data_IF_395001134589
#
_entry.id   IF_395001134589
#
_cell.length_a   1.000
_cell.length_b   1.000
_cell.length_c   1.000
_cell.angle_alpha   90.00
_cell.angle_beta   90.00
_cell.angle_gamma   90.00
#
_symmetry.space_group_name_H-M   'P 1'
#
loop_
_entity.id
_entity.type
_entity.pdbx_description
1 polymer ?
#
# COMPACT_ATOMS: atom_id res chain seq x y z
N UNK A 1 1.80 14.56 11.77
CA UNK A 1 2.42 13.60 11.23
C UNK A 1 1.89 12.32 10.62
N UNK A 2 1.97 12.10 8.96
CA UNK A 2 1.83 10.83 8.42
C UNK A 2 2.63 10.22 8.35
N UNK A 3 2.49 8.64 8.73
CA UNK A 3 3.42 7.58 8.42
C UNK A 3 2.94 6.49 7.04
N UNK A 4 3.22 6.43 6.00
CA UNK A 4 3.00 5.36 5.17
C UNK A 4 3.81 4.27 5.22
N UNK A 5 3.23 3.58 5.38
CA UNK A 5 3.92 2.33 6.13
C UNK A 5 4.13 0.74 5.50
N UNK A 6 4.88 0.48 4.51
CA UNK A 6 4.93 -0.69 3.51
C UNK A 6 4.86 -2.20 4.45
N UNK A 7 3.59 -2.36 4.78
CA UNK A 7 2.83 -3.41 5.83
C UNK A 7 1.52 -3.57 5.75
N UNK A 8 1.04 -4.80 5.59
CA UNK A 8 -0.33 -5.03 5.50
C UNK A 8 -1.27 -4.25 7.03
N UNK A 9 -1.76 -3.34 7.23
CA UNK A 9 -2.50 -2.73 7.65
C UNK A 9 -3.76 -3.62 8.19
N UNK A 10 -5.01 -4.05 7.84
CA UNK A 10 -5.74 -4.94 8.00
C UNK A 10 -5.60 -6.47 7.59
N UNK A 11 -6.42 -7.21 8.06
CA UNK A 11 -6.64 -8.53 7.21
C UNK A 11 -7.99 -8.71 6.31
N UNK A 12 -8.13 -9.64 5.47
CA UNK A 12 -9.53 -9.89 4.84
C UNK A 12 -10.38 -10.11 5.33
N UNK A 13 -11.76 -9.75 5.46
CA UNK A 13 -12.50 -9.73 6.37
C UNK A 13 -12.92 -11.52 6.30
N UNK A 14 -12.81 -12.35 5.38
CA UNK A 14 -12.80 -13.34 5.32
C UNK A 14 -12.01 -14.49 6.28
N UNK A 15 -10.87 -13.41 6.56
CA UNK A 15 -9.83 -14.23 7.27
C UNK A 15 -10.20 -13.46 8.82
N UNK A 16 -10.56 -12.39 9.29
CA UNK A 16 -11.18 -12.00 9.93
C UNK A 16 -12.78 -12.78 10.95
N UNK A 17 -13.19 -13.17 9.85
CA UNK A 17 -14.56 -13.83 10.25
C UNK A 17 -14.44 -15.31 10.72
N UNK A 18 -13.59 -16.03 9.94
CA UNK A 18 -12.89 -16.99 10.34
C UNK A 18 -12.73 -17.24 11.77
N UNK A 19 -11.36 -16.37 12.16
CA UNK A 19 -10.65 -16.18 13.56
C UNK A 19 -11.57 -15.73 14.60
N UNK A 20 -12.16 -14.56 14.43
CA UNK A 20 -13.47 -14.03 15.87
C UNK A 20 -14.59 -14.48 15.25
N UNK A 21 -15.31 -15.38 14.10
CA UNK A 21 -16.80 -15.66 14.41
C UNK A 21 -16.66 -17.35 13.87
N UNK A 22 -15.55 -17.93 13.81
CA UNK A 22 -15.74 -18.82 13.17
C UNK A 22 -16.67 -19.54 11.83
N UNK A 23 -16.81 -18.57 11.38
CA UNK A 23 -17.66 -18.62 9.90
C UNK A 23 -16.83 -18.53 8.81
N UNK A 24 -17.17 -19.47 7.88
CA UNK A 24 -16.64 -20.03 6.63
C UNK A 24 -17.09 -19.27 5.64
N UNK A 25 -16.75 -18.84 4.74
CA UNK A 25 -17.87 -18.37 3.39
C UNK A 25 -18.09 -19.97 2.35
N UNK A 26 -18.89 -19.48 1.87
CA UNK A 26 -19.57 -20.74 0.98
C UNK A 26 -18.77 -21.94 0.26
N UNK A 27 -17.78 -20.70 -0.72
CA UNK A 27 -16.63 -21.87 -1.57
C UNK A 27 -15.75 -20.59 -1.44
N UNK A 28 -14.77 -21.61 -2.10
CA UNK A 28 -13.08 -21.04 -2.43
C UNK A 28 -12.82 -21.13 -3.72
N UNK A 29 -12.54 -20.70 -5.10
CA UNK A 29 -12.40 -21.24 -6.17
C UNK A 29 -10.86 -21.06 -6.58
N UNK A 30 -10.12 -19.99 -6.83
CA UNK A 30 -9.06 -20.06 -6.66
C UNK A 30 -8.64 -18.87 -5.56
N UNK A 31 -6.32 -19.03 -6.20
CA UNK A 31 -5.80 -18.36 -4.69
C UNK A 31 -5.98 -17.25 -4.99
N UNK A 32 -6.27 -16.63 -6.20
CA UNK A 32 -5.75 -14.78 -6.31
C UNK A 32 -7.86 -14.61 -6.02
N UNK A 33 -8.46 -15.49 -6.10
CA UNK A 33 -9.83 -15.12 -5.23
C UNK A 33 -10.46 -15.55 -3.87
N UNK A 34 -9.06 -15.96 -3.07
CA UNK A 34 -9.27 -16.77 -1.65
C UNK A 34 -9.43 -15.34 -0.82
N UNK A 35 -11.00 -15.42 -0.15
CA UNK A 35 -11.39 -14.43 0.60
C UNK A 35 -10.51 -14.18 2.28
N UNK A 36 -9.83 -15.43 2.59
CA UNK A 36 -8.66 -15.29 3.28
C UNK A 36 -7.68 -14.94 3.14
N UNK A 37 -6.93 -14.68 1.78
CA UNK A 37 -5.59 -14.69 1.67
C UNK A 37 -5.03 -12.72 0.93
N UNK A 38 -6.49 -12.47 0.59
CA UNK A 38 -6.72 -11.54 -0.28
C UNK A 38 -7.94 -10.42 0.51
N UNK A 39 -7.28 -9.53 0.59
CA UNK A 39 -8.13 -8.39 0.92
C UNK A 39 -9.12 -7.74 -0.48
N UNK A 40 -10.04 -6.63 -0.80
CA UNK A 40 -10.82 -6.17 -1.65
C UNK A 40 -9.53 -5.45 -2.54
N UNK A 41 -8.57 -4.73 -1.14
CA UNK A 41 -7.36 -4.08 -1.61
C UNK A 41 -6.64 -4.74 -2.71
N UNK A 42 -6.46 -5.97 -2.30
CA UNK A 42 -5.37 -6.65 -3.47
C UNK A 42 -6.15 -7.29 -4.32
N UNK A 43 -7.40 -7.63 -4.59
CA UNK A 43 -8.11 -8.26 -5.82
C UNK A 43 -8.29 -7.21 -6.99
N UNK A 44 -8.43 -5.39 -6.12
CA UNK A 44 -8.81 -4.58 -7.51
C UNK A 44 -7.44 -4.18 -7.62
N UNK A 45 -6.03 -4.53 -7.35
CA UNK A 45 -4.92 -4.53 -7.44
C UNK A 45 -4.33 -5.46 -9.12
N UNK A 46 -4.93 -6.48 -8.38
CA UNK A 46 -4.81 -7.75 -9.50
C UNK A 46 -5.87 -7.62 -10.87
N UNK A 47 -6.71 -7.06 -10.58
CA UNK A 47 -7.36 -6.58 -11.78
C UNK A 47 -6.75 -5.48 -12.68
N UNK A 48 -5.63 -4.67 -12.13
CA UNK A 48 -5.07 -3.43 -12.59
C UNK A 48 -3.27 -3.57 -12.97
N UNK A 49 -3.51 -5.22 -13.27
CA UNK A 49 -1.87 -5.66 -13.72
C UNK A 49 -1.07 -5.58 -12.70
N UNK A 50 -1.19 -5.77 -11.33
CA UNK A 50 -0.21 -5.45 -10.04
C UNK A 50 -1.03 -6.88 -9.33
N UNK A 51 0.47 -7.54 -8.64
CA UNK A 51 0.18 -8.44 -7.91
C UNK A 51 1.10 -8.35 -6.38
N UNK A 52 0.38 -7.65 -5.63
CA UNK A 52 0.18 -7.76 -4.61
C UNK A 52 0.54 -8.67 -3.24
N UNK A 53 1.54 -9.25 -2.13
CA UNK A 53 1.91 -10.04 -1.41
C UNK A 53 0.20 -10.14 -0.70
N UNK A 54 -0.19 -11.80 -0.46
CA UNK A 54 -0.82 -11.55 0.88
C UNK A 54 -0.77 -11.11 2.13
N UNK A 55 -0.78 -10.81 2.87
CA UNK A 55 -1.16 -10.51 4.12
C UNK A 55 -1.11 -12.04 5.04
N UNK A 56 -1.57 -12.98 4.74
CA UNK A 56 -1.47 -14.32 5.21
C UNK A 56 -0.45 -15.38 4.92
N UNK A 57 -0.64 -15.21 3.62
CA UNK A 57 0.22 -16.60 3.29
C UNK A 57 1.51 -15.87 2.93
N UNK A 58 2.05 -14.86 2.29
CA UNK A 58 3.67 -14.27 2.16
C UNK A 58 4.43 -14.08 2.65
N UNK A 59 5.46 -13.65 3.06
CA UNK A 59 6.50 -13.29 3.77
C UNK A 59 5.90 -11.33 4.55
N UNK A 60 5.43 -11.12 3.41
CA UNK A 60 4.47 -9.52 4.09
C UNK A 60 4.30 -9.61 5.10
N UNK A 61 3.55 -10.90 5.55
CA UNK A 61 2.78 -11.15 6.35
C UNK A 61 2.99 -11.52 7.81
N UNK A 62 4.59 -11.45 7.73
CA UNK A 62 5.39 -11.69 8.61
C UNK A 62 5.69 -10.17 9.39
N UNK A 63 5.45 -8.99 8.73
CA UNK A 63 5.09 -7.57 9.07
C UNK A 63 4.10 -7.02 9.41
N UNK A 64 2.74 -7.69 8.94
CA UNK A 64 1.49 -7.01 9.34
C UNK A 64 1.05 -7.32 10.33
N UNK A 65 1.67 -7.84 11.64
CA UNK A 65 1.24 -8.15 13.22
C UNK A 65 2.00 -6.44 13.31
N UNK A 66 3.07 -6.37 12.93
CA UNK A 66 4.34 -5.17 13.45
C UNK A 66 3.37 -3.74 12.76
N UNK A 67 2.97 -4.01 11.91
CA UNK A 67 2.19 -2.48 11.46
C UNK A 67 0.78 -2.41 12.07
N UNK A 68 -0.11 -4.06 12.27
CA UNK A 68 -1.16 -3.60 12.72
C UNK A 68 -0.73 -3.16 14.60
N UNK A 69 0.14 -3.64 15.13
CA UNK A 69 0.56 -3.02 16.46
C UNK A 69 1.11 -1.80 16.54
N UNK A 70 1.74 -1.05 15.64
CA UNK A 70 2.03 0.23 15.33
C UNK A 70 0.37 0.81 15.87
N UNK A 71 -0.55 -0.04 14.54
CA UNK A 71 -1.55 1.01 14.63
C UNK A 71 -2.18 0.99 15.67
N UNK A 72 -2.47 -0.35 16.59
CA UNK A 72 -3.06 0.05 18.39
C UNK A 72 -2.50 0.37 19.10
N UNK A 73 -1.30 0.71 19.06
CA UNK A 73 -0.16 1.57 20.59
C UNK A 73 -0.61 2.85 19.87
N UNK A 74 -0.20 3.46 18.86
CA UNK A 74 0.33 4.89 18.84
C UNK A 74 -1.23 5.47 17.53
N UNK A 75 -2.04 4.69 16.67
CA UNK A 75 -2.90 5.09 15.84
C UNK A 75 -4.17 4.56 15.90
N UNK A 76 -4.80 4.18 16.82
CA UNK A 76 -5.82 3.06 16.75
C UNK A 76 -7.29 3.46 16.48
N UNK A 77 -7.26 4.70 15.98
CA UNK A 77 -8.94 4.95 15.52
C UNK A 77 -8.75 4.98 13.68
N UNK A 78 -9.91 3.94 13.24
CA UNK A 78 -9.94 4.34 11.72
C UNK A 78 -10.83 5.83 11.86
N UNK A 79 -9.78 6.21 10.89
CA UNK A 79 -10.48 7.57 10.87
C UNK A 79 -11.75 7.08 8.99
N UNK A 80 -11.19 6.88 8.12
CA UNK A 80 -11.93 5.88 7.20
C UNK A 80 -11.14 5.21 6.67
N UNK A 81 -11.32 4.30 5.68
CA UNK A 81 -10.71 2.95 4.92
C UNK A 81 -9.52 3.59 4.40
N UNK A 82 -8.31 2.91 4.90
CA UNK A 82 -7.34 3.18 4.79
C UNK A 82 -6.57 4.09 5.14
N UNK A 83 -7.25 4.92 5.96
CA UNK A 83 -6.50 5.75 7.45
C UNK A 83 -7.07 5.39 8.53
N UNK A 84 -5.72 4.99 9.51
CA UNK A 84 -5.87 5.28 11.14
C UNK A 84 -5.34 6.82 11.48
N UNK A 85 -5.78 6.76 12.76
CA UNK A 85 -4.89 8.07 13.50
C UNK A 85 -5.41 8.05 15.02
N UNK A 86 -4.59 8.93 16.04
CA UNK A 86 -5.18 8.58 16.93
C UNK A 86 -5.76 10.19 17.61
N UNK A 87 -6.66 10.21 16.76
CA UNK A 87 -7.61 11.92 17.21
C UNK A 87 -6.73 13.25 17.08
N UNK A 88 -5.41 13.37 17.03
CA UNK A 88 -4.96 14.28 17.08
C UNK A 88 -3.75 14.78 15.72
N UNK A 89 -2.39 13.89 15.91
CA UNK A 89 -1.11 14.33 15.88
C UNK A 89 -0.83 13.06 14.52
N UNK A 90 -1.14 12.07 14.65
CA UNK A 90 -0.34 10.72 14.04
C UNK A 90 -1.65 10.50 13.46
N UNK A 91 -1.12 10.16 11.60
CA UNK A 91 -2.10 9.58 11.01
C UNK A 91 -0.99 8.36 10.47
N UNK A 92 -1.57 7.51 10.00
CA UNK A 92 -0.92 6.50 9.29
C UNK A 92 -1.65 5.73 8.09
N UNK A 93 -1.27 5.13 6.94
CA UNK A 93 -1.97 4.97 6.08
C UNK A 93 -0.68 3.53 5.47
N UNK A 94 -1.60 2.87 4.24
CA UNK A 94 -0.87 1.45 4.27
C UNK A 94 -0.30 1.99 3.15
N UNK A 95 1.20 1.54 2.34
CA UNK A 95 1.81 2.03 1.54
C UNK A 95 2.59 0.80 0.59
N UNK A 96 2.95 0.62 -0.66
CA UNK A 96 3.49 -0.32 -1.39
C UNK A 96 4.11 -0.12 -2.58
N UNK A 97 5.48 0.13 -2.26
CA UNK A 97 6.54 0.89 -3.10
C UNK A 97 6.52 -0.21 -4.47
N UNK A 98 6.80 -1.55 -4.01
CA UNK A 98 6.77 -2.23 -5.38
C UNK A 98 5.74 -1.95 -6.26
N UNK A 99 4.18 -1.86 -6.41
CA UNK A 99 3.92 -0.84 -7.17
C UNK A 99 3.93 0.42 -8.07
N UNK A 100 5.07 1.32 -6.60
CA UNK A 100 5.29 2.65 -7.43
C UNK A 100 6.57 2.20 -8.78
N UNK A 101 6.80 1.30 -8.94
CA UNK A 101 7.77 1.42 -10.08
C UNK A 101 7.56 1.42 -11.44
N UNK A 102 6.30 1.31 -12.15
CA UNK A 102 5.44 1.66 -13.27
C UNK A 102 5.36 3.18 -13.58
N UNK A 103 4.99 3.90 -12.37
CA UNK A 103 4.28 5.07 -12.16
C UNK A 103 5.42 6.53 -12.46
N UNK A 104 5.03 6.87 -13.50
CA UNK A 104 6.06 8.58 -13.55
C UNK A 104 5.73 8.97 -12.70
N UNK A 105 4.82 9.18 -12.00
CA UNK A 105 4.66 10.38 -11.01
C UNK A 105 5.23 10.38 -9.93
N UNK A 106 5.54 9.53 -9.60
CA UNK A 106 6.53 8.55 -7.96
C UNK A 106 7.74 8.93 -8.68
N UNK A 107 8.39 8.47 -9.97
CA UNK A 107 9.48 8.76 -10.66
C UNK A 107 10.12 9.67 -10.64
N UNK A 108 8.74 11.03 -10.88
CA UNK A 108 9.55 12.04 -10.80
C UNK A 108 9.91 12.91 -9.79
N UNK A 109 8.47 12.00 -8.43
CA UNK A 109 8.71 12.91 -7.12
C UNK A 109 10.34 12.62 -6.53
N UNK A 110 10.66 11.17 -7.45
CA UNK A 110 11.99 10.56 -6.64
C UNK A 110 13.06 11.53 -7.17
N UNK A 111 13.23 12.11 -8.34
CA UNK A 111 14.23 12.78 -8.94
C UNK A 111 15.31 13.97 -8.20
N UNK A 112 14.79 14.91 -7.13
CA UNK A 112 15.39 15.39 -6.04
C UNK A 112 16.23 14.74 -5.35
N UNK A 113 16.10 13.24 -5.30
CA UNK A 113 17.17 12.29 -4.39
C UNK A 113 18.04 11.50 -4.90
N UNK A 114 18.28 11.70 -6.04
CA UNK A 114 18.98 10.82 -7.13
C UNK A 114 20.46 12.02 -7.72
N UNK A 115 21.16 11.55 -8.28
CA UNK A 115 22.48 12.22 -8.75
C UNK A 115 22.10 12.02 -10.19
N UNK A 116 22.36 12.95 -11.42
CA UNK A 116 22.49 13.33 -12.88
C UNK A 116 23.55 12.90 -12.71
N UNK A 117 24.01 10.93 -13.44
CA UNK A 117 25.53 10.91 -13.60
C UNK A 117 25.56 11.34 -15.12
N UNK A 118 25.02 12.03 -16.22
CA UNK A 118 25.63 12.33 -17.04
C UNK A 118 25.02 13.91 -17.61
N UNK A 119 24.14 14.42 -17.33
CA UNK A 119 23.64 16.02 -17.16
C UNK A 119 23.14 15.78 -18.34
N UNK A 120 22.10 14.64 -18.05
CA UNK A 120 20.93 14.15 -19.35
C UNK A 120 19.81 13.31 -18.16
N UNK A 121 18.37 14.44 -17.90
CA UNK A 121 17.78 14.30 -17.27
C UNK A 121 17.32 12.54 -17.41
N UNK A 122 17.78 11.55 -17.94
CA UNK A 122 16.96 10.44 -18.14
C UNK A 122 17.81 9.11 -17.63
N UNK A 123 17.07 7.98 -17.55
CA UNK A 123 17.27 6.79 -17.52
C UNK A 123 17.97 5.98 -16.47
N UNK A 124 19.54 6.86 -16.06
CA UNK A 124 20.81 6.38 -15.17
C UNK A 124 20.88 7.25 -14.21
N UNK A 125 19.54 7.99 -13.40
CA UNK A 125 20.14 8.25 -12.01
C UNK A 125 20.70 7.48 -11.03
N UNK A 126 21.71 8.38 -10.41
CA UNK A 126 22.32 7.14 -9.52
C UNK A 126 21.06 7.54 -8.06
N UNK A 127 20.87 6.85 -6.94
CA UNK A 127 21.01 7.19 -6.03
C UNK A 127 21.69 7.89 -5.47
N UNK A 128 21.23 9.39 -4.46
CA UNK A 128 22.18 9.56 -3.71
C UNK A 128 23.16 8.71 -2.67
N UNK A 129 24.25 9.11 -2.44
CA UNK A 129 24.81 8.24 -1.49
C UNK A 129 24.03 7.64 0.37
N UNK A 130 23.23 8.65 0.53
CA UNK A 130 22.39 8.57 2.01
C UNK A 130 21.09 7.28 1.31
N UNK A 131 21.16 7.18 0.24
CA UNK A 131 19.84 5.91 -0.21
C UNK A 131 21.05 4.39 -1.16
N UNK A 132 22.06 4.22 0.39
CA UNK A 132 22.81 2.80 -0.11
C UNK A 132 22.03 1.84 -0.25
N UNK A 133 21.27 1.65 0.58
CA UNK A 133 20.62 0.32 0.60
C UNK A 133 18.87 0.45 0.06
N UNK A 134 18.55 -0.54 -0.77
CA UNK A 134 17.56 -0.83 -1.19
C UNK A 134 16.20 -0.44 -0.28
N UNK A 135 16.13 -0.83 1.03
CA UNK A 135 15.24 -0.68 2.06
C UNK A 135 15.10 0.52 2.35
N UNK A 136 15.89 1.77 2.27
CA UNK A 136 15.77 2.93 1.94
C UNK A 136 15.32 3.49 0.75
N UNK A 137 15.76 3.45 -0.31
CA UNK A 137 14.58 3.81 -1.37
C UNK A 137 13.44 3.69 -1.20
N UNK A 138 12.73 1.90 -0.58
CA UNK A 138 11.46 1.70 -0.58
C UNK A 138 10.60 2.58 0.87
N UNK A 139 11.69 3.20 1.52
CA UNK A 139 11.55 4.33 2.92
C UNK A 139 11.17 5.48 2.23
N UNK A 140 12.18 5.48 1.17
CA UNK A 140 11.77 7.18 0.76
C UNK A 140 10.52 6.99 -0.25
N UNK A 141 10.17 5.98 -0.90
CA UNK A 141 9.06 6.01 -2.14
C UNK A 141 7.77 5.56 -1.16
N UNK A 142 7.67 5.52 0.32
CA UNK A 142 6.79 5.25 1.27
C UNK A 142 6.72 6.66 1.71
N UNK A 143 7.39 7.21 1.88
CA UNK A 143 7.36 9.10 2.43
C UNK A 143 6.85 9.51 1.39
N UNK A 144 7.04 9.14 0.18
CA UNK A 144 6.54 10.32 -1.19
C UNK A 144 5.13 9.72 -1.29
N UNK A 145 4.71 8.24 -1.47
CA UNK A 145 3.35 8.58 -1.19
C UNK A 145 2.58 9.12 -0.13
N UNK A 146 3.41 9.03 1.04
CA UNK A 146 2.95 9.53 2.55
C UNK A 146 2.70 11.56 1.65
N UNK A 147 3.79 11.99 1.35
CA UNK A 147 3.38 12.88 0.82
C UNK A 147 2.51 13.34 -0.10
N UNK A 148 2.57 12.38 -1.29
CA UNK A 148 1.27 12.69 -2.06
C UNK A 148 -0.09 12.29 -1.66
N UNK A 149 -0.27 11.44 -0.62
CA UNK A 149 -1.67 11.83 0.28
C UNK A 149 -1.74 12.98 0.76
N UNK A 150 -0.96 13.45 1.12
CA UNK A 150 -1.31 14.52 1.80
C UNK A 150 -1.46 16.26 1.03
N UNK A 151 -0.99 16.12 -0.25
CA UNK A 151 -0.31 17.61 -1.01
C UNK A 151 -1.13 17.39 -2.52
N UNK A 152 -0.97 15.83 -3.29
CA UNK A 152 -1.62 15.31 -4.50
C UNK A 152 -2.17 14.27 -4.30
N UNK A 153 -3.69 14.02 -3.76
CA UNK A 153 -3.86 13.24 -3.38
C UNK A 153 -4.54 12.86 -4.61
N UNK A 154 -4.44 13.57 -5.97
CA UNK A 154 -5.07 12.89 -7.04
C UNK A 154 -4.15 12.07 -7.56
N UNK A 155 -3.11 12.26 -7.35
CA UNK A 155 -1.86 11.01 -7.61
C UNK A 155 -2.22 9.49 -7.14
N UNK A 156 -3.28 9.43 -6.42
CA UNK A 156 -3.15 7.69 -5.96
C UNK A 156 -4.32 7.49 -5.78
N UNK A 157 -4.26 6.32 -6.16
CA UNK A 157 -5.67 5.03 -5.94
C UNK A 157 -6.24 5.45 -5.01
N UNK A 158 -7.83 5.47 -4.85
CA UNK A 158 -8.43 5.78 -3.47
C UNK A 158 -9.35 4.69 -3.76
N UNK A 159 -9.72 4.29 -2.41
CA UNK A 159 -10.88 2.83 -1.92
C UNK A 159 -12.43 3.73 -2.48
N UNK A 160 -12.91 2.47 -3.04
CA UNK A 160 -14.54 2.70 -3.78
C UNK A 160 -15.28 2.56 -2.48
N UNK A 161 -16.78 3.26 -2.62
CA UNK A 161 -17.21 3.06 -1.52
C UNK A 161 -17.63 2.16 -1.08
N UNK A 162 -17.52 1.02 -1.89
CA UNK A 162 -18.19 -0.82 -1.28
C UNK A 162 -17.02 -1.29 -0.37
N UNK A 163 -15.91 -0.70 -0.17
CA UNK A 163 -14.67 -1.58 0.20
C UNK A 163 -14.81 -1.88 1.72
N UNK A 164 -15.20 -2.58 1.95
CA UNK A 164 -15.45 -2.62 4.18
C UNK A 164 -13.99 -2.26 4.66
N UNK A 165 -14.08 -0.77 5.76
CA UNK A 165 -12.91 -0.19 5.95
C UNK A 165 -12.13 -0.71 6.61
N UNK A 166 -12.57 -2.28 7.66
CA UNK A 166 -11.40 -2.75 8.23
C UNK A 166 -10.76 -3.54 7.90
N UNK A 167 -10.95 -3.83 6.65
CA UNK A 167 -10.00 -4.54 5.15
C UNK A 167 -8.86 -3.09 5.69
N UNK A 168 -8.62 -1.80 5.37
CA UNK A 168 -8.33 -0.93 4.69
C UNK A 168 -8.14 -1.12 3.25
N UNK A 169 -6.85 0.28 3.40
CA UNK A 169 -6.92 0.32 1.84
C UNK A 169 -5.06 0.69 1.35
N UNK A 170 -4.61 0.01 0.34
CA UNK A 170 -2.78 0.55 0.07
C UNK A 170 -3.27 1.59 -0.89
N UNK A 171 -2.29 2.49 -0.46
CA UNK A 171 -2.47 3.61 -1.34
C UNK A 171 -1.14 2.87 -2.71
N UNK A 172 -1.44 3.22 -3.81
CA UNK A 172 -0.43 3.41 -4.68
C UNK A 172 -0.79 4.15 -5.58
N UNK A 173 0.31 4.96 -6.71
CA UNK A 173 -0.50 5.77 -7.92
C UNK A 173 -1.12 5.42 -9.25
N UNK A 174 -1.83 6.05 -9.48
CA UNK A 174 -3.06 6.07 -10.35
C UNK A 174 -2.36 5.80 -11.53
N UNK A 175 -1.40 6.29 -11.84
CA UNK A 175 -0.42 6.11 -12.98
C UNK A 175 0.18 4.77 -13.37
N UNK A 176 0.48 4.13 -12.44
CA UNK A 176 1.00 2.88 -11.89
C UNK A 176 0.35 1.75 -12.27
N UNK A 177 -1.31 2.06 -12.42
CA UNK A 177 -2.15 1.02 -12.59
C UNK A 177 -2.22 0.69 -13.87
N UNK A 178 -2.76 -0.48 -14.44
CA UNK A 178 -3.39 -0.63 -15.76
C UNK A 178 -4.80 -0.27 -16.09
N UNK A 179 -5.21 -0.15 -17.31
CA UNK A 179 -6.47 0.54 -17.20
C UNK A 179 -7.47 -1.01 -17.64
N UNK A 180 -8.42 -1.24 -16.31
CA UNK A 180 -9.62 -1.93 -17.07
C UNK A 180 -10.03 -1.77 -17.81
N UNK A 181 -9.37 -3.04 -19.03
CA UNK A 181 -11.06 -3.34 -20.12
C UNK A 181 -12.13 -3.34 -19.50
N UNK A 182 -13.17 -2.87 -19.86
CA UNK A 182 -14.90 -3.14 -19.99
C UNK A 182 -14.82 -3.90 -21.17
N UNK A 183 -14.89 -5.10 -20.94
CA UNK A 183 -16.19 -5.81 -21.40
C UNK A 183 -16.99 -5.91 -21.27
#
# INVERSE_FOLDING_TARGET
MLFAIDTPLGFSKGFTDLIVSRRAPAQIFSSSSNPYLHRETERFLFERGLSPLSPIKDMIGSQATKGIHFLARFAPELERCGLWTDGSSIHAIEAYPSACKRSASIRALRLPFYEDIDGTASAKAKPRDELYHPDLEDALTCALIGWAFEKRPDLLAHPPPTIDPSEGWIYVPSDGLKEVEKG
#
